data_IF_080986048718
#
_entry.id   IF_080986048718
#
_cell.length_a   1.000
_cell.length_b   1.000
_cell.length_c   1.000
_cell.angle_alpha   90.00
_cell.angle_beta   90.00
_cell.angle_gamma   90.00
#
_symmetry.space_group_name_H-M   'P 1'
#
loop_
_entity.id
_entity.type
_entity.pdbx_description
1 polymer ?
#
# COMPACT_ATOMS: atom_id res chain seq x y z
N UNK A 1 -21.90 -1.31 16.44
CA UNK A 1 -21.12 -0.79 15.26
C UNK A 1 -21.60 -1.78 13.98
N UNK A 2 -21.49 -1.60 12.84
CA UNK A 2 -20.98 -2.68 11.47
C UNK A 2 -19.65 -2.91 11.17
N UNK A 3 -19.36 -3.97 11.19
CA UNK A 3 -17.54 -4.12 10.72
C UNK A 3 -17.80 -5.17 9.86
N UNK A 4 -16.66 -5.35 8.89
CA UNK A 4 -16.91 -6.80 7.93
C UNK A 4 -15.89 -8.12 8.85
N UNK A 5 -16.58 -8.88 9.46
CA UNK A 5 -15.69 -9.74 9.71
C UNK A 5 -15.79 -11.01 9.19
N UNK A 6 -14.09 -11.90 9.51
CA UNK A 6 -14.36 -13.11 9.51
C UNK A 6 -13.73 -14.23 10.40
N UNK A 7 -14.10 -15.30 10.86
CA UNK A 7 -13.48 -16.57 11.53
C UNK A 7 -12.88 -17.36 11.14
N UNK A 8 -12.68 -17.92 10.12
CA UNK A 8 -11.60 -18.69 8.92
C UNK A 8 -11.00 -18.16 7.88
N UNK A 9 -9.78 -18.46 7.59
CA UNK A 9 -9.14 -18.25 6.39
C UNK A 9 -10.15 -19.26 5.45
N UNK A 10 -10.17 -18.00 4.20
CA UNK A 10 -11.07 -18.84 2.50
C UNK A 10 -10.84 -17.89 2.06
N UNK A 11 -11.76 -18.02 1.28
CA UNK A 11 -11.88 -16.84 -0.19
C UNK A 11 -12.92 -16.11 0.11
N UNK A 12 -12.81 -14.99 -0.30
CA UNK A 12 -13.50 -13.64 0.03
C UNK A 12 -15.13 -13.64 0.56
N UNK A 13 -16.02 -15.07 -0.02
CA UNK A 13 -17.05 -15.51 1.23
C UNK A 13 -16.89 -15.46 2.36
N UNK A 14 -15.72 -15.78 3.41
CA UNK A 14 -15.53 -15.93 4.24
C UNK A 14 -15.88 -14.36 5.13
N UNK A 15 -15.81 -13.38 4.48
CA UNK A 15 -15.95 -12.02 4.61
C UNK A 15 -17.71 -11.85 5.39
N UNK A 16 -18.15 -11.72 5.89
CA UNK A 16 -19.75 -10.88 6.46
C UNK A 16 -19.65 -9.59 7.44
N UNK A 17 -20.79 -9.01 6.63
CA UNK A 17 -21.32 -7.82 7.77
C UNK A 17 -21.67 -8.51 8.67
N UNK A 18 -21.10 -7.74 10.27
CA UNK A 18 -21.63 -8.20 11.56
C UNK A 18 -22.17 -6.62 12.36
N UNK A 19 -22.96 -6.41 13.37
CA UNK A 19 -22.76 -5.86 13.99
C UNK A 19 -22.35 -6.44 15.68
N UNK A 20 -20.80 -5.61 15.83
CA UNK A 20 -20.05 -5.66 17.03
C UNK A 20 -19.71 -4.60 17.60
N UNK A 21 -19.46 -4.83 19.39
CA UNK A 21 -19.01 -3.80 20.39
C UNK A 21 -18.74 -2.58 19.37
N UNK A 22 -18.61 -1.51 19.92
CA UNK A 22 -18.03 -0.39 19.55
C UNK A 22 -16.39 0.13 19.91
N UNK A 23 -15.98 0.06 19.79
CA UNK A 23 -14.44 0.38 20.81
C UNK A 23 -14.58 1.41 21.45
N UNK A 24 -13.76 1.92 22.48
CA UNK A 24 -14.01 3.14 23.16
C UNK A 24 -12.28 3.42 23.08
N UNK A 25 -11.67 4.85 23.12
CA UNK A 25 -10.51 5.35 23.14
C UNK A 25 -9.75 5.25 24.72
N UNK A 26 -8.81 4.36 24.68
CA UNK A 26 -8.32 4.70 25.69
C UNK A 26 -7.17 5.80 25.90
N UNK A 27 -6.39 5.82 27.09
CA UNK A 27 -5.37 6.39 27.42
C UNK A 27 -4.48 6.59 26.09
N UNK A 28 -4.06 7.87 25.64
CA UNK A 28 -3.33 8.20 24.35
C UNK A 28 -4.10 7.56 23.34
N UNK A 29 -5.23 7.24 22.93
CA UNK A 29 -5.59 6.71 21.69
C UNK A 29 -6.88 7.99 20.91
N UNK A 30 -6.92 7.93 19.71
CA UNK A 30 -8.50 8.58 19.12
C UNK A 30 -9.05 7.37 18.69
N UNK A 31 -10.68 7.64 19.24
CA UNK A 31 -11.70 6.77 18.56
C UNK A 31 -11.85 7.77 17.07
N UNK A 32 -11.79 7.21 15.91
CA UNK A 32 -12.33 7.67 14.61
C UNK A 32 -13.27 7.12 13.95
N UNK A 33 -14.55 7.52 13.58
CA UNK A 33 -15.58 7.60 12.63
C UNK A 33 -14.93 6.64 11.44
N UNK A 34 -15.03 5.82 10.83
CA UNK A 34 -14.21 5.66 9.55
C UNK A 34 -15.52 5.93 9.01
N UNK A 35 -14.85 6.84 7.11
CA UNK A 35 -16.21 6.81 6.55
C UNK A 35 -15.21 6.63 5.62
N UNK A 36 -14.13 6.32 5.09
CA UNK A 36 -13.70 5.51 3.91
C UNK A 36 -12.27 4.63 4.13
N UNK A 37 -12.08 3.42 3.45
CA UNK A 37 -11.19 2.57 3.75
C UNK A 37 -10.68 1.97 2.57
N UNK A 38 -9.61 1.03 2.59
CA UNK A 38 -9.53 0.37 1.43
C UNK A 38 -9.60 -1.20 1.34
N UNK A 39 -9.59 -1.96 0.03
CA UNK A 39 -9.41 -3.26 0.05
C UNK A 39 -8.14 -3.86 -0.81
N UNK A 40 -6.72 -4.04 -0.07
CA UNK A 40 -5.60 -3.75 -0.40
C UNK A 40 -5.02 -5.74 -0.80
N UNK A 41 -3.71 -6.01 -1.13
CA UNK A 41 -2.90 -7.12 -1.55
C UNK A 41 -2.65 -7.67 0.36
N UNK A 42 -2.52 -6.99 0.77
CA UNK A 42 -2.70 -7.39 2.22
C UNK A 42 -3.90 -8.21 3.14
N UNK A 43 -4.97 -7.45 2.84
CA UNK A 43 -6.51 -7.85 3.22
C UNK A 43 -6.36 -9.04 2.89
N UNK A 44 -6.23 -9.32 1.41
CA UNK A 44 -6.43 -10.63 0.79
C UNK A 44 -5.42 -11.81 1.23
N UNK A 45 -4.10 -11.49 1.44
CA UNK A 45 -3.03 -12.48 1.88
C UNK A 45 -3.26 -12.96 2.78
N UNK A 46 -3.93 -11.80 4.13
CA UNK A 46 -4.21 -12.15 5.87
C UNK A 46 -5.61 -12.66 5.66
N UNK A 47 -6.53 -12.73 4.85
CA UNK A 47 -7.71 -13.51 4.94
C UNK A 47 -7.61 -15.02 4.55
N UNK A 48 -6.63 -15.12 3.56
CA UNK A 48 -6.34 -16.32 3.02
C UNK A 48 -4.74 -17.31 3.96
N UNK A 49 -4.31 -16.49 4.92
CA UNK A 49 -3.55 -17.12 5.11
C UNK A 49 -2.15 -17.00 4.36
N UNK A 50 -2.09 -16.83 3.15
CA UNK A 50 -1.05 -16.49 1.94
C UNK A 50 -0.99 -17.80 1.56
N UNK A 51 -2.01 -18.72 1.69
CA UNK A 51 -1.98 -19.99 0.64
C UNK A 51 -1.76 -19.71 -1.33
N UNK A 52 -1.83 -18.52 -1.34
CA UNK A 52 -1.58 -18.53 -2.82
C UNK A 52 0.22 -18.57 -2.88
N UNK A 53 0.93 -17.99 -2.14
CA UNK A 53 2.27 -18.46 -1.88
C UNK A 53 3.08 -19.40 -1.14
N UNK A 54 2.11 -20.84 -1.42
CA UNK A 54 2.81 -21.77 -0.97
C UNK A 54 2.23 -22.29 0.76
N UNK A 55 2.89 -23.34 0.59
CA UNK A 55 2.64 -24.35 1.95
C UNK A 55 3.30 -23.50 3.20
N UNK A 56 5.21 -23.04 2.62
CA UNK A 56 5.68 -22.57 3.80
C UNK A 56 5.06 -21.03 4.19
N UNK A 57 4.83 -20.28 3.22
CA UNK A 57 4.06 -18.94 3.67
C UNK A 57 2.69 -18.70 4.28
N UNK A 58 2.15 -20.21 3.79
CA UNK A 58 0.76 -20.65 5.18
C UNK A 58 0.61 -20.51 6.32
N UNK A 59 1.80 -21.51 6.43
CA UNK A 59 2.32 -21.91 7.71
C UNK A 59 2.78 -21.02 8.40
N UNK A 60 3.63 -19.80 8.08
CA UNK A 60 4.25 -19.09 8.39
C UNK A 60 3.43 -17.82 8.86
N UNK A 61 2.26 -17.43 7.97
CA UNK A 61 1.47 -16.59 8.50
C UNK A 61 0.24 -16.97 9.53
N UNK A 62 -0.11 -18.67 9.45
CA UNK A 62 -0.79 -18.92 10.37
C UNK A 62 -0.16 -18.84 11.68
N UNK A 63 1.28 -18.81 12.38
CA UNK A 63 1.81 -18.74 13.00
C UNK A 63 1.84 -17.65 13.91
N UNK A 64 1.74 -16.25 12.98
CA UNK A 64 1.54 -14.67 13.35
C UNK A 64 -0.04 -14.73 13.46
N UNK A 65 -0.78 -14.93 12.51
CA UNK A 65 -2.33 -14.67 12.47
C UNK A 65 -3.19 -15.37 13.05
N UNK A 66 -2.76 -16.38 13.79
CA UNK A 66 -3.87 -17.35 14.37
C UNK A 66 -3.47 -18.79 13.69
N UNK A 67 -3.21 -19.82 14.43
CA UNK A 67 -2.90 -21.14 13.56
C UNK A 67 -4.34 -21.74 13.18
N UNK A 68 -5.20 -21.64 13.92
CA UNK A 68 -7.07 -22.01 13.45
C UNK A 68 -7.66 -21.48 13.13
N UNK A 69 -7.83 -20.30 13.73
CA UNK A 69 -8.48 -19.20 13.40
C UNK A 69 -8.02 -17.63 13.75
N UNK A 70 -8.47 -16.58 12.55
CA UNK A 70 -7.83 -15.74 12.48
C UNK A 70 -7.43 -14.79 13.88
N UNK A 71 -6.78 -14.63 14.37
CA UNK A 71 -6.48 -13.94 15.77
C UNK A 71 -7.24 -12.54 15.66
N UNK A 72 -6.89 -11.14 14.45
CA UNK A 72 -7.69 -9.99 14.22
C UNK A 72 -9.69 -10.58 13.35
N UNK A 73 -10.55 -10.35 13.58
CA UNK A 73 -11.41 -10.72 12.89
C UNK A 73 -11.81 -9.62 12.14
N UNK A 74 -11.43 -8.90 12.10
CA UNK A 74 -11.72 -7.25 11.61
C UNK A 74 -10.67 -6.54 10.21
N UNK A 75 -10.16 -6.91 9.09
CA UNK A 75 -9.41 -6.56 8.06
C UNK A 75 -9.32 -4.94 7.74
N UNK A 76 -8.52 -4.44 7.09
CA UNK A 76 -8.34 -2.89 6.53
C UNK A 76 -7.37 -2.48 7.12
N UNK A 77 -6.71 -1.84 6.79
CA UNK A 77 -5.03 -1.18 7.17
C UNK A 77 -5.17 0.22 6.90
N UNK A 78 -5.72 0.88 6.09
CA UNK A 78 -5.99 2.29 5.67
C UNK A 78 -7.89 2.72 6.22
N UNK A 79 -7.61 4.11 6.46
CA UNK A 79 -8.36 4.58 7.34
C UNK A 79 -8.36 6.12 6.58
N UNK A 80 -9.62 6.74 6.49
CA UNK A 80 -10.03 8.07 7.07
C UNK A 80 -11.04 8.49 7.00
N UNK A 81 -11.39 9.59 8.07
CA UNK A 81 -12.61 9.62 9.03
C UNK A 81 -12.40 11.21 9.91
N UNK A 82 -13.20 10.82 10.74
CA UNK A 82 -13.43 12.27 11.64
C UNK A 82 -13.38 11.53 13.44
N UNK A 83 -12.53 12.30 14.02
CA UNK A 83 -12.09 12.05 15.27
C UNK A 83 -13.36 12.46 16.12
N UNK A 84 -14.11 11.30 16.69
CA UNK A 84 -15.01 11.03 17.86
C UNK A 84 -14.74 10.94 19.25
N UNK A 85 -14.25 10.55 19.65
CA UNK A 85 -13.28 10.84 20.91
C UNK A 85 -11.97 11.12 21.02
N UNK A 86 -11.79 11.47 21.86
CA UNK A 86 -9.80 11.46 22.31
C UNK A 86 -9.92 11.00 23.76
N UNK A 87 -8.97 9.77 23.75
CA UNK A 87 -8.47 9.26 25.00
C UNK A 87 -7.76 10.51 25.82
N UNK A 88 -7.42 10.27 27.26
CA UNK A 88 -6.90 10.77 28.11
C UNK A 88 -5.35 11.42 27.76
N UNK A 89 -4.69 11.65 28.12
CA UNK A 89 -3.45 12.67 27.44
C UNK A 89 -3.30 12.75 25.98
N UNK A 90 -4.00 12.53 25.31
CA UNK A 90 -4.37 13.48 23.54
C UNK A 90 -4.42 15.06 23.59
N UNK A 91 -3.34 15.30 22.94
CA UNK A 91 -3.52 16.80 23.14
C UNK A 91 -3.15 16.76 21.24
N UNK A 92 -2.88 16.04 20.60
CA UNK A 92 -2.65 16.66 18.68
C UNK A 92 -3.93 16.43 18.33
N UNK A 93 -4.90 15.96 18.65
CA UNK A 93 -6.64 15.72 18.32
C UNK A 93 -7.24 16.33 18.95
N UNK A 94 -8.44 16.63 18.26
CA UNK A 94 -9.90 17.47 19.18
C UNK A 94 -10.92 16.40 18.08
N UNK A 95 -11.59 16.28 19.06
CA UNK A 95 -13.49 15.60 18.23
C UNK A 95 -13.84 16.72 17.38
N UNK A 96 -13.99 16.23 16.34
CA UNK A 96 -14.08 16.58 14.89
C UNK A 96 -13.44 17.15 13.70
N UNK A 97 -11.73 16.42 14.12
CA UNK A 97 -10.93 16.50 13.11
C UNK A 97 -11.04 15.54 11.89
N UNK A 98 -10.59 15.78 10.81
CA UNK A 98 -10.69 15.11 9.87
C UNK A 98 -9.66 14.45 9.69
N UNK A 99 -9.36 13.15 9.53
CA UNK A 99 -8.39 12.46 9.90
C UNK A 99 -7.80 11.30 8.54
N UNK A 100 -6.90 10.56 8.64
CA UNK A 100 -6.38 9.82 8.00
C UNK A 100 -5.07 8.90 8.41
N UNK A 101 -4.37 7.53 7.98
CA UNK A 101 -3.44 6.96 8.43
C UNK A 101 -3.57 5.07 7.97
N UNK A 102 -2.67 4.73 8.79
CA UNK A 102 -2.83 3.28 9.10
C UNK A 102 -2.81 2.89 9.81
N UNK A 103 -3.43 1.91 10.48
CA UNK A 103 -3.16 0.88 11.14
C UNK A 103 -1.91 -0.35 11.48
N UNK A 104 -1.88 -0.51 9.85
CA UNK A 104 -0.99 -1.59 9.36
C UNK A 104 -0.89 -2.93 10.14
N UNK A 105 -0.51 -3.73 10.28
CA UNK A 105 -1.01 -5.22 10.46
C UNK A 105 -1.97 -5.30 11.57
N UNK A 106 -1.96 -4.15 12.46
CA UNK A 106 -3.26 -4.07 13.14
C UNK A 106 -4.51 -4.78 12.64
N UNK A 107 -5.09 -4.33 11.57
CA UNK A 107 -5.63 -3.75 10.75
C UNK A 107 -7.24 -3.43 11.46
N UNK A 108 -8.18 -3.54 11.24
CA UNK A 108 -9.46 -3.26 12.08
C UNK A 108 -10.26 -1.74 11.24
N UNK A 109 -9.82 -1.59 10.10
CA UNK A 109 -10.33 -0.18 9.83
C UNK A 109 -11.88 -0.61 8.42
N UNK A 110 -11.59 -2.09 8.39
CA UNK A 110 -13.34 -2.39 7.63
C UNK A 110 -14.58 -2.38 8.59
N UNK A 111 -14.85 -1.16 9.46
CA UNK A 111 -15.65 -0.71 10.13
C UNK A 111 -16.20 0.39 10.45
N UNK A 112 -17.16 0.89 11.06
CA UNK A 112 -17.79 2.06 11.52
C UNK A 112 -16.63 2.70 12.30
N UNK A 113 -16.13 2.29 13.12
CA UNK A 113 -15.43 2.34 13.91
C UNK A 113 -14.01 2.28 14.11
N UNK A 114 -12.67 2.61 14.81
CA UNK A 114 -11.75 2.15 15.06
C UNK A 114 -10.86 3.28 16.06
N UNK A 115 -10.40 2.50 16.99
CA UNK A 115 -9.48 3.09 17.59
C UNK A 115 -7.79 2.98 17.16
N UNK A 116 -7.35 4.26 17.57
CA UNK A 116 -5.68 3.86 17.07
C UNK A 116 -4.61 5.48 17.84
N UNK A 117 -3.27 5.02 18.38
CA UNK A 117 -2.49 5.46 19.22
C UNK A 117 -2.11 6.94 18.55
N UNK A 118 -2.70 7.99 18.93
CA UNK A 118 -2.22 9.59 18.86
C UNK A 118 -0.80 9.75 18.25
N UNK A 119 -0.27 9.02 19.08
CA UNK A 119 1.45 8.73 18.49
C UNK A 119 1.72 7.67 17.44
N UNK A 120 0.89 7.15 16.81
CA UNK A 120 0.66 6.76 15.55
C UNK A 120 1.02 7.09 14.42
N UNK A 121 0.26 6.00 13.31
CA UNK A 121 0.79 6.76 11.89
C UNK A 121 -0.92 7.38 11.51
N UNK A 122 -1.18 8.29 12.31
CA UNK A 122 -2.28 9.45 11.98
C UNK A 122 -1.87 10.62 11.61
N UNK A 123 -2.79 11.28 11.03
CA UNK A 123 -2.71 13.17 10.43
C UNK A 123 -3.73 13.56 10.23
N UNK A 124 -4.06 14.85 10.18
CA UNK A 124 -5.05 15.69 9.90
C UNK A 124 -5.31 15.26 8.26
N UNK A 125 -6.40 15.48 7.36
CA UNK A 125 -6.57 15.01 5.69
C UNK A 125 -6.17 16.50 5.59
N UNK A 126 -5.02 16.61 4.58
CA UNK A 126 -5.22 17.99 3.70
C UNK A 126 -6.83 18.54 3.44
N UNK A 127 -6.61 19.90 3.50
CA UNK A 127 -7.59 21.01 3.31
C UNK A 127 -8.46 20.67 1.76
N UNK A 128 -9.44 20.60 1.31
CA UNK A 128 -9.94 20.27 0.03
C UNK A 128 -10.33 18.66 -0.49
N UNK A 129 -9.56 17.92 0.65
CA UNK A 129 -9.18 16.45 -0.10
C UNK A 129 -10.38 15.45 0.52
N UNK A 130 -11.24 14.60 -0.64
CA UNK A 130 -12.01 13.94 0.06
C UNK A 130 -12.02 12.44 0.70
N UNK A 131 -12.26 12.37 1.91
CA UNK A 131 -11.79 11.05 2.47
C UNK A 131 -11.55 9.40 1.77
N UNK A 132 -12.14 9.22 0.44
CA UNK A 132 -11.95 7.83 -0.44
C UNK A 132 -10.51 8.50 -1.04
N UNK A 133 -10.10 9.98 -1.08
CA UNK A 133 -8.72 10.07 -1.63
C UNK A 133 -7.70 9.76 -0.57
N UNK A 134 -7.83 10.25 0.58
CA UNK A 134 -6.96 10.33 1.69
C UNK A 134 -6.98 8.87 2.17
N UNK A 135 -8.05 8.15 2.37
CA UNK A 135 -7.81 7.20 2.28
C UNK A 135 -6.57 5.76 1.84
N UNK A 136 -6.92 6.08 0.40
CA UNK A 136 -6.18 5.68 -1.03
C UNK A 136 -4.51 5.99 -0.96
N UNK A 137 -4.30 7.12 0.02
CA UNK A 137 -2.52 7.27 0.38
C UNK A 137 -1.59 6.35 0.97
N UNK A 138 -1.93 5.81 2.12
CA UNK A 138 -0.66 5.15 2.78
C UNK A 138 -0.44 4.11 2.18
N UNK A 139 -0.99 2.93 1.85
CA UNK A 139 -0.40 1.33 1.73
C UNK A 139 0.49 1.66 0.27
N UNK A 140 -0.04 2.52 -0.97
CA UNK A 140 0.95 2.55 -1.72
C UNK A 140 2.02 3.37 -1.94
N UNK A 141 2.23 4.70 -1.18
CA UNK A 141 2.83 5.49 -1.18
C UNK A 141 4.10 4.57 0.04
N UNK A 142 3.44 4.44 0.70
CA UNK A 142 4.55 3.71 1.89
C UNK A 142 5.31 2.51 1.63
N UNK A 143 4.99 1.78 0.98
CA UNK A 143 5.47 0.66 -0.12
C UNK A 143 6.48 1.19 -0.81
N UNK A 144 6.32 2.12 -1.70
CA UNK A 144 6.72 2.39 -2.54
C UNK A 144 8.23 3.63 -1.69
N UNK A 145 7.61 4.04 -0.68
CA UNK A 145 8.65 4.95 -0.59
C UNK A 145 9.94 3.86 0.41
N UNK A 146 9.07 2.90 1.03
CA UNK A 146 10.30 1.82 1.66
C UNK A 146 11.18 1.34 1.00
N UNK A 147 10.94 1.34 -0.44
CA UNK A 147 11.65 0.61 -1.67
C UNK A 147 12.62 1.74 -2.12
N UNK A 148 12.43 2.93 -2.49
CA UNK A 148 13.01 3.62 -2.97
C UNK A 148 14.14 4.48 -2.24
N UNK A 149 13.69 4.56 -0.93
CA UNK A 149 14.63 5.04 0.03
C UNK A 149 15.81 4.28 -0.48
N UNK A 150 15.71 3.04 -0.43
CA UNK A 150 17.12 1.64 -0.79
C UNK A 150 18.02 2.49 -2.35
N UNK A 151 17.44 3.18 -2.98
CA UNK A 151 17.58 3.56 -4.15
C UNK A 151 18.79 4.68 -4.88
N UNK A 152 19.05 5.44 -3.61
CA UNK A 152 19.55 6.55 -3.97
C UNK A 152 19.18 7.29 -5.04
N UNK A 153 17.44 7.87 -5.35
CA UNK A 153 17.35 8.49 -6.55
C UNK A 153 17.31 9.98 -6.26
N UNK A 154 17.98 10.75 -7.44
CA UNK A 154 17.79 12.21 -7.60
C UNK A 154 18.34 12.30 -8.95
N UNK A 155 18.31 13.55 -9.50
CA UNK A 155 18.61 14.13 -10.77
C UNK A 155 20.07 12.98 -11.22
N UNK A 156 19.64 13.03 -12.73
CA UNK A 156 20.19 12.24 -13.76
C UNK A 156 20.80 10.07 -12.67
N UNK A 157 19.88 10.07 -11.91
CA UNK A 157 19.79 8.99 -11.88
C UNK A 157 18.41 8.05 -12.60
N UNK A 158 18.86 6.66 -13.23
CA UNK A 158 17.61 6.01 -13.78
C UNK A 158 16.84 4.91 -12.73
N UNK A 159 15.11 5.22 -13.29
CA UNK A 159 14.65 3.95 -12.38
C UNK A 159 13.56 3.37 -13.90
N UNK A 160 13.57 2.03 -13.49
CA UNK A 160 12.64 1.61 -13.98
C UNK A 160 11.08 1.16 -13.26
N UNK A 161 10.34 1.34 -13.10
CA UNK A 161 8.93 0.74 -12.21
C UNK A 161 8.09 -0.46 -12.77
N UNK A 162 7.99 -1.51 -12.69
CA UNK A 162 7.69 -2.78 -13.40
C UNK A 162 6.09 -2.49 -12.67
N UNK A 163 5.17 -2.92 -13.28
CA UNK A 163 3.69 -2.92 -12.85
C UNK A 163 3.22 -1.12 -12.07
N UNK A 164 3.80 -0.61 -12.89
CA UNK A 164 3.06 0.85 -12.59
C UNK A 164 1.79 1.69 -12.49
N UNK A 165 0.85 0.38 -13.06
CA UNK A 165 -0.35 1.00 -12.93
C UNK A 165 -1.58 0.82 -11.55
N UNK A 166 -0.50 -0.20 -10.79
CA UNK A 166 -1.22 -0.51 -9.12
C UNK A 166 -0.71 0.77 -8.52
N UNK A 167 -1.94 0.09 -7.36
CA UNK A 167 -1.28 1.23 -5.85
C UNK A 167 0.25 1.43 -6.10
N UNK A 168 1.11 0.48 -5.37
CA UNK A 168 2.30 0.72 -4.94
C UNK A 168 2.96 1.46 -6.35
N UNK A 169 2.36 1.07 -7.74
CA UNK A 169 3.27 1.47 -9.17
C UNK A 169 3.17 3.18 -9.28
N UNK A 170 2.13 3.41 -9.42
CA UNK A 170 1.06 4.73 -9.49
C UNK A 170 1.89 5.88 -7.85
N UNK A 171 1.94 5.59 -6.89
CA UNK A 171 2.64 6.06 -6.53
C UNK A 171 4.22 6.12 -6.11
N UNK A 172 5.09 4.68 -6.30
CA UNK A 172 6.52 4.94 -7.29
C UNK A 172 6.58 5.54 -7.82
N UNK A 173 6.27 5.99 -9.03
CA UNK A 173 6.24 7.13 -10.19
C UNK A 173 5.90 8.28 -9.57
N UNK A 174 4.84 8.87 -8.83
CA UNK A 174 5.00 10.23 -8.59
C UNK A 174 6.25 10.45 -7.29
N UNK A 175 6.30 9.52 -6.18
CA UNK A 175 7.87 9.89 -5.16
C UNK A 175 9.16 9.56 -6.28
N UNK A 176 9.23 8.88 -7.14
CA UNK A 176 10.40 8.85 -8.10
C UNK A 176 10.88 10.21 -8.92
N UNK A 177 9.71 10.76 -9.40
CA UNK A 177 9.44 12.16 -10.10
C UNK A 177 10.06 13.14 -8.84
N UNK A 178 9.40 13.39 -7.65
CA UNK A 178 9.74 13.96 -6.78
C UNK A 178 11.19 14.29 -6.44
N UNK A 179 11.76 13.07 -6.02
CA UNK A 179 13.26 12.76 -6.31
C UNK A 179 14.44 13.30 -7.48
N UNK A 180 13.13 13.58 -8.58
CA UNK A 180 14.23 13.87 -9.51
C UNK A 180 14.84 12.98 -10.62
N UNK A 181 14.35 11.55 -10.47
CA UNK A 181 14.93 10.43 -11.28
C UNK A 181 14.26 10.55 -13.00
N UNK A 182 15.17 9.72 -13.53
CA UNK A 182 14.50 9.59 -14.96
C UNK A 182 14.20 8.32 -15.23
N UNK A 183 12.62 8.34 -15.05
CA UNK A 183 11.42 6.83 -14.76
C UNK A 183 11.36 6.30 -16.01
N UNK A 184 11.23 5.05 -16.16
CA UNK A 184 10.91 4.46 -17.39
C UNK A 184 10.02 3.56 -16.47
N UNK A 185 8.64 3.34 -17.00
CA UNK A 185 7.33 2.92 -16.48
C UNK A 185 7.35 1.73 -17.39
N UNK A 186 6.66 0.71 -16.66
CA UNK A 186 6.16 -0.52 -17.50
C UNK A 186 4.68 -1.01 -16.91
N UNK A 187 3.98 -1.01 -18.47
CA UNK A 187 2.48 -1.29 -18.07
C UNK A 187 2.25 -2.12 -19.31
N UNK A 188 0.21 -2.54 -18.79
CA UNK A 188 -0.32 -3.11 -19.99
C UNK A 188 -0.90 -2.07 -20.90
N UNK A 189 -1.00 -2.55 -22.15
CA UNK A 189 -1.71 -1.52 -22.74
C UNK A 189 -3.08 -0.98 -22.81
N UNK A 190 -3.86 -1.20 -22.42
CA UNK A 190 -4.60 -1.00 -21.35
C UNK A 190 -4.60 0.11 -20.12
N UNK A 191 -3.62 0.59 -19.77
CA UNK A 191 -3.23 1.19 -18.74
C UNK A 191 -1.99 2.23 -19.20
N UNK A 192 -1.40 2.39 -20.04
CA UNK A 192 -0.30 3.29 -21.13
C UNK A 192 -0.78 4.39 -20.81
N UNK A 193 -2.22 5.02 -21.06
CA UNK A 193 -2.77 6.13 -20.95
C UNK A 193 -2.65 7.23 -19.50
N UNK A 194 -2.83 6.20 -18.21
CA UNK A 194 -3.37 6.37 -16.93
C UNK A 194 -1.89 6.85 -16.69
N UNK A 195 -0.80 5.67 -16.84
CA UNK A 195 0.77 5.80 -16.64
C UNK A 195 1.38 7.24 -17.02
N UNK A 196 1.36 7.56 -18.34
CA UNK A 196 1.60 8.22 -19.09
C UNK A 196 0.95 9.80 -17.89
N UNK A 197 -0.24 9.93 -17.76
CA UNK A 197 -0.67 10.85 -17.25
C UNK A 197 0.43 11.02 -15.99
N UNK A 198 0.69 10.38 -15.65
CA UNK A 198 1.47 10.97 -13.97
C UNK A 198 3.22 11.01 -14.48
N UNK A 199 3.26 11.27 -15.69
CA UNK A 199 4.56 11.90 -15.84
C UNK A 199 5.90 11.00 -15.89
N UNK A 200 6.08 9.88 -16.56
CA UNK A 200 7.26 9.28 -16.40
C UNK A 200 8.06 9.79 -17.68
N UNK A 201 9.19 9.31 -17.89
CA UNK A 201 9.97 10.00 -18.64
C UNK A 201 9.55 8.94 -20.09
N UNK A 202 9.42 7.61 -19.50
CA UNK A 202 8.90 6.47 -20.69
C UNK A 202 7.91 5.60 -20.38
N UNK A 203 7.18 5.33 -21.23
CA UNK A 203 6.66 3.85 -20.90
C UNK A 203 6.62 2.76 -21.91
N UNK A 204 6.96 1.75 -21.41
CA UNK A 204 7.03 0.51 -21.98
C UNK A 204 5.74 -0.20 -22.00
N UNK A 205 4.91 -0.72 -22.75
CA UNK A 205 3.99 -1.83 -23.00
C UNK A 205 4.41 -2.73 -23.29
N UNK A 206 4.74 -3.84 -22.14
CA UNK A 206 5.32 -5.14 -21.71
C UNK A 206 4.82 -6.22 -22.97
N UNK A 207 3.56 -5.79 -23.56
CA UNK A 207 2.85 -6.89 -24.35
C UNK A 207 3.62 -6.68 -25.55
N UNK A 208 4.58 -5.33 -25.89
CA UNK A 208 5.27 -5.10 -27.37
C UNK A 208 6.62 -5.06 -27.01
N UNK A 209 6.94 -5.02 -25.69
CA UNK A 209 8.32 -4.63 -25.53
C UNK A 209 8.65 -5.42 -24.47
N UNK A 210 9.65 -6.46 -24.54
CA UNK A 210 10.72 -6.49 -23.30
C UNK A 210 11.91 -5.68 -22.82
N UNK A 211 11.66 -4.89 -21.80
CA UNK A 211 12.58 -4.00 -21.01
C UNK A 211 14.03 -5.12 -21.18
N UNK A 212 13.82 -6.33 -20.60
CA UNK A 212 15.29 -7.09 -20.53
C UNK A 212 16.19 -7.27 -21.11
N UNK A 213 15.16 -6.79 -22.96
CA UNK A 213 15.95 -7.11 -24.33
C UNK A 213 16.48 -6.09 -24.92
N UNK A 214 15.93 -4.53 -24.49
CA UNK A 214 16.06 -3.37 -25.20
C UNK A 214 17.04 -2.54 -25.04
N UNK A 215 18.33 -2.99 -24.46
CA UNK A 215 19.74 -2.69 -24.37
C UNK A 215 19.90 -1.78 -23.53
N UNK A 216 19.10 -1.61 -22.82
CA UNK A 216 18.98 -0.07 -21.78
C UNK A 216 19.59 -0.81 -20.20
N UNK A 217 20.01 -0.12 -19.28
CA UNK A 217 20.14 -0.42 -17.84
C UNK A 217 19.83 0.76 -16.79
N UNK A 218 19.99 0.59 -16.02
CA UNK A 218 19.35 1.04 -15.21
C UNK A 218 19.67 1.20 -13.76
N UNK A 219 19.49 2.23 -12.70
CA UNK A 219 20.38 2.49 -11.61
C UNK A 219 19.67 1.85 -10.67
N UNK A 220 18.26 1.91 -10.45
CA UNK A 220 17.41 0.72 -9.75
C UNK A 220 16.21 0.42 -10.75
N UNK A 221 15.40 -0.70 -10.94
CA UNK A 221 14.74 -1.45 -11.22
C UNK A 221 13.32 -1.70 -9.91
N UNK A 222 12.55 -1.37 -9.68
CA UNK A 222 11.52 -1.41 -8.83
C UNK A 222 9.90 -2.47 -9.39
N UNK A 223 9.97 -3.60 -8.91
CA UNK A 223 9.14 -4.34 -9.45
C UNK A 223 7.88 -3.97 -8.06
N UNK A 224 6.86 -3.42 -8.24
CA UNK A 224 5.76 -2.73 -7.58
C UNK A 224 4.75 -4.31 -7.18
N UNK A 225 4.90 -5.41 -8.08
CA UNK A 225 3.42 -6.16 -7.93
C UNK A 225 4.60 -7.31 -7.65
N UNK A 226 5.79 -7.52 -7.84
CA UNK A 226 6.32 -8.68 -7.21
C UNK A 226 6.34 -10.01 -8.60
N UNK A 227 6.60 -9.64 -9.34
CA UNK A 227 6.57 -11.01 -10.87
C UNK A 227 7.97 -10.73 -10.91
N UNK A 228 8.78 -9.83 -11.36
CA UNK A 228 10.48 -10.16 -11.24
C UNK A 228 10.87 -10.96 -10.57
N UNK A 229 12.32 -11.55 -10.94
CA UNK A 229 13.16 -11.98 -10.28
C UNK A 229 14.54 -11.19 -10.78
N UNK A 230 15.56 -11.30 -9.67
CA UNK A 230 16.63 -10.46 -9.69
C UNK A 230 17.69 -11.06 -10.63
N UNK A 231 17.21 -12.31 -11.04
CA UNK A 231 17.93 -13.18 -12.25
C UNK A 231 17.72 -12.34 -13.34
N UNK A 232 16.37 -12.32 -13.91
CA UNK A 232 15.82 -11.66 -14.86
C UNK A 232 16.00 -9.91 -15.14
N UNK A 233 16.50 -9.31 -14.21
CA UNK A 233 16.66 -8.11 -14.56
C UNK A 233 18.47 -7.71 -14.06
N UNK A 234 18.94 -8.76 -13.47
CA UNK A 234 20.63 -8.33 -13.71
C UNK A 234 21.25 -7.76 -15.00
N UNK A 235 21.27 -7.80 -16.07
CA UNK A 235 21.53 -7.29 -17.06
C UNK A 235 20.80 -6.10 -17.67
N UNK A 236 20.07 -5.58 -16.94
CA UNK A 236 19.27 -4.33 -16.94
C UNK A 236 19.44 -3.63 -15.73
N UNK A 237 20.31 -4.17 -14.97
CA UNK A 237 20.78 -2.94 -14.30
C UNK A 237 22.35 -2.39 -14.34
N UNK A 238 22.72 -1.32 -13.77
CA UNK A 238 24.00 -0.97 -13.94
C UNK A 238 24.98 -1.38 -12.99
N UNK A 239 26.08 -1.23 -13.30
CA UNK A 239 27.36 -1.71 -12.34
C UNK A 239 26.82 -0.88 -10.77
N UNK A 240 26.56 -1.55 -9.87
CA UNK A 240 26.35 -0.68 -8.44
C UNK A 240 24.68 -0.86 -8.81
N UNK A 241 23.94 -1.34 -9.84
CA UNK A 241 22.42 -0.85 -9.65
C UNK A 241 21.92 -1.65 -8.45
N UNK A 242 20.42 -1.30 -8.18
CA UNK A 242 19.79 -2.11 -7.19
C UNK A 242 18.56 -2.63 -7.72
N UNK A 243 18.19 -3.91 -7.31
CA UNK A 243 16.77 -4.50 -7.79
C UNK A 243 15.81 -4.33 -5.86
N UNK A 244 14.69 -3.82 -6.29
CA UNK A 244 13.64 -3.34 -5.28
C UNK A 244 12.53 -4.33 -5.51
N UNK A 245 12.34 -5.35 -5.13
CA UNK A 245 11.24 -6.55 -4.96
C UNK A 245 9.96 -5.96 -4.08
N UNK A 246 8.82 -6.02 -3.83
CA UNK A 246 8.03 -5.74 -2.94
C UNK A 246 7.82 -7.21 -2.06
N UNK A 247 8.12 -8.05 -3.08
CA UNK A 247 7.26 -9.48 -2.43
C UNK A 247 8.59 -10.70 -2.71
N UNK A 248 8.36 -12.02 -1.87
CA UNK A 248 9.02 -13.10 -2.28
C UNK A 248 10.26 -13.03 -1.54
N UNK A 249 10.20 -14.50 -0.78
CA UNK A 249 11.38 -14.94 0.27
C UNK A 249 12.46 -15.29 -0.43
N UNK A 250 12.49 -15.33 -1.95
CA UNK A 250 13.90 -15.49 -2.11
C UNK A 250 14.38 -14.16 -2.50
N UNK A 251 13.94 -12.94 -2.02
CA UNK A 251 14.93 -11.58 -2.37
C UNK A 251 14.99 -11.09 -0.80
N UNK A 252 14.26 -12.06 0.49
CA UNK A 252 15.10 -11.95 1.69
C UNK A 252 16.58 -12.28 1.73
N UNK A 253 16.92 -13.57 0.98
CA UNK A 253 18.18 -14.37 1.30
C UNK A 253 18.77 -13.31 0.17
N UNK A 254 18.43 -13.27 -0.90
CA UNK A 254 19.42 -12.29 -2.04
C UNK A 254 19.81 -11.21 -1.10
N UNK A 255 19.49 -10.30 -0.31
CA UNK A 255 19.07 -8.73 -0.11
C UNK A 255 20.30 -8.67 0.56
N UNK A 256 19.85 -10.33 1.88
CA UNK A 256 21.29 -10.43 3.13
C UNK A 256 22.45 -10.85 1.99
N UNK A 257 22.46 -11.57 1.25
CA UNK A 257 23.24 -12.07 0.49
C UNK A 257 24.06 -11.23 0.00
N UNK A 258 23.65 -10.15 -0.75
CA UNK A 258 24.23 -8.83 -1.71
C UNK A 258 24.13 -7.77 -0.33
N UNK A 259 24.06 -7.69 0.70
CA UNK A 259 24.27 -6.50 1.14
C UNK A 259 25.36 -5.79 1.66
N UNK A 260 26.30 -6.55 1.16
CA UNK A 260 27.64 -6.09 1.38
C UNK A 260 28.54 -6.26 -0.31
N UNK A 261 27.52 -6.43 -0.98
CA UNK A 261 28.34 -6.55 -2.56
C UNK A 261 28.20 -4.93 -3.24
N UNK A 262 29.36 -4.46 -3.69
CA UNK A 262 30.08 -3.23 -4.21
C UNK A 262 28.94 -3.47 -6.24
N UNK A 263 28.55 -4.51 -6.21
CA UNK A 263 27.98 -4.47 -7.63
C UNK A 263 26.72 -4.41 -7.57
N UNK A 264 25.96 -5.18 -8.75
CA UNK A 264 24.43 -5.53 -8.52
C UNK A 264 23.70 -5.60 -7.12
N UNK A 265 22.81 -5.23 -6.54
CA UNK A 265 22.03 -6.01 -5.44
C UNK A 265 20.63 -5.97 -5.36
N UNK A 266 20.26 -6.63 -4.09
CA UNK A 266 18.83 -7.02 -3.95
C UNK A 266 18.97 -5.99 -2.21
N UNK A 267 17.91 -5.05 -2.49
CA UNK A 267 17.46 -4.32 -1.50
C UNK A 267 16.11 -4.71 -0.74
N UNK A 268 15.55 -5.31 0.27
CA UNK A 268 14.79 -6.05 0.38
C UNK A 268 14.54 -5.67 2.13
N UNK A 269 13.38 -4.88 2.47
CA UNK A 269 13.54 -4.43 3.57
C UNK A 269 12.49 -5.40 4.80
N UNK A 270 12.68 -5.72 5.83
CA UNK A 270 12.02 -7.12 6.56
C UNK A 270 12.50 -6.35 7.83
N UNK A 271 11.59 -6.31 8.99
CA UNK A 271 10.38 -5.79 9.01
C UNK A 271 10.02 -4.58 8.03
N UNK A 272 8.78 -4.30 7.24
CA UNK A 272 8.67 -3.00 7.05
C UNK A 272 8.80 -2.08 8.08
N UNK A 273 9.90 -0.62 8.69
CA UNK A 273 9.29 0.11 9.49
C UNK A 273 8.98 1.45 8.24
N UNK A 274 7.65 1.86 9.32
CA UNK A 274 7.15 3.07 8.77
C UNK A 274 7.43 3.74 9.73
N UNK A 275 7.84 4.90 9.77
CA UNK A 275 7.49 5.59 10.84
C UNK A 275 6.67 7.23 10.07
N UNK A 276 6.21 7.53 11.74
CA UNK A 276 5.39 8.61 11.31
C UNK A 276 5.54 9.74 10.39
N UNK A 277 6.52 9.64 10.77
CA UNK A 277 7.78 11.07 9.60
C UNK A 277 6.99 11.14 8.25
N UNK A 278 7.22 9.61 7.68
CA UNK A 278 6.69 9.36 6.46
C UNK A 278 5.46 9.29 6.11
N UNK A 279 4.30 9.48 6.80
CA UNK A 279 3.43 9.97 6.49
C UNK A 279 3.00 11.44 6.65
N UNK A 280 3.85 11.88 7.55
CA UNK A 280 3.86 13.57 7.00
C UNK A 280 4.46 13.99 5.85
N UNK A 281 6.00 13.72 5.62
CA UNK A 281 6.43 13.44 4.53
C UNK A 281 4.94 13.34 3.00
N UNK A 282 4.51 12.11 2.91
CA UNK A 282 3.18 11.98 1.64
C UNK A 282 2.14 12.87 2.10
N UNK A 283 1.68 13.07 3.28
CA UNK A 283 1.17 14.79 3.11
C UNK A 283 1.39 15.80 2.89
N UNK A 284 2.72 16.27 2.55
CA UNK A 284 2.92 17.18 2.56
C UNK A 284 3.28 17.36 0.82
N UNK A 285 3.64 16.38 0.31
CA UNK A 285 3.36 15.94 -1.34
C UNK A 285 2.16 16.37 -1.54
N UNK A 286 1.23 15.67 -0.83
CA UNK A 286 -0.57 16.04 -1.24
C UNK A 286 -0.51 17.36 -1.39
N UNK A 287 -0.41 18.15 -0.41
CA UNK A 287 -0.62 19.46 0.01
C UNK A 287 0.17 20.43 -0.98
N UNK A 288 1.07 20.48 -1.56
CA UNK A 288 1.96 20.65 -2.77
C UNK A 288 1.43 20.06 -4.07
N UNK A 289 0.21 19.40 -4.13
CA UNK A 289 -0.18 18.32 -5.16
C UNK A 289 0.72 18.26 -6.17
N UNK A 290 2.51 17.83 -5.72
CA UNK A 290 3.03 16.27 -6.15
C UNK A 290 3.08 15.09 -6.08
N UNK A 291 1.81 14.83 -4.83
CA UNK A 291 1.21 13.41 -4.89
C UNK A 291 -0.32 12.82 -5.20
N UNK A 292 -0.72 12.61 -5.53
CA UNK A 292 -2.28 12.29 -5.82
C UNK A 292 -2.81 11.20 -5.86
N UNK A 293 -3.56 10.19 -4.81
CA UNK A 293 -3.97 8.79 -5.00
C UNK A 293 -4.78 8.68 -6.32
N UNK A 294 -4.67 7.65 -7.15
CA UNK A 294 -5.02 6.81 -8.21
C UNK A 294 -5.87 6.25 -7.18
N UNK A 295 -7.06 6.17 -7.71
CA UNK A 295 -8.71 5.26 -7.10
C UNK A 295 -8.92 4.92 -8.70
N UNK A 296 -9.23 3.51 -8.84
CA UNK A 296 -10.00 2.60 -9.76
C UNK A 296 -11.48 2.31 -9.31
N UNK A 297 -11.65 1.60 -8.04
CA UNK A 297 -13.19 1.56 -8.08
C UNK A 297 -13.41 2.17 -6.72
N UNK A 298 -14.70 2.09 -6.52
CA UNK A 298 -15.40 2.69 -5.20
C UNK A 298 -16.43 1.07 -4.77
N UNK A 299 -16.65 0.62 -3.90
CA UNK A 299 -17.83 -0.33 -3.54
C UNK A 299 -18.29 0.61 -2.00
N UNK A 300 -19.38 0.37 -1.77
CA UNK A 300 -19.85 0.13 -0.22
C UNK A 300 -19.44 -0.71 0.86
N UNK A 301 -19.45 -0.47 2.01
CA UNK A 301 -19.17 -1.52 2.74
C UNK A 301 -19.29 -2.94 2.61
N UNK A 302 -20.73 -2.70 2.76
CA UNK A 302 -21.38 -4.15 2.38
C UNK A 302 -21.13 -5.17 0.98
N UNK A 303 -20.44 -4.36 -0.14
CA UNK A 303 -19.79 -4.94 -1.27
C UNK A 303 -18.28 -5.52 -1.12
N UNK A 304 -17.75 -6.03 0.27
CA UNK A 304 -16.91 -5.82 0.64
C UNK A 304 -15.67 -7.40 -0.12
N UNK A 305 -17.50 -7.83 -0.45
CA UNK A 305 -16.62 -9.53 -0.64
C UNK A 305 -16.48 -9.60 -2.44
N UNK A 306 -17.26 -8.97 -3.46
CA UNK A 306 -16.67 -8.08 -4.47
C UNK A 306 -15.86 -7.14 -5.17
N UNK A 307 -15.29 -6.20 -3.82
CA UNK A 307 -13.87 -5.45 -4.02
C UNK A 307 -12.78 -6.59 -3.88
N UNK A 308 -13.15 -7.33 -2.67
CA UNK A 308 -12.00 -8.65 -2.43
C UNK A 308 -11.38 -9.14 -4.17
N UNK A 309 -12.85 -9.52 -4.61
CA UNK A 309 -12.64 -10.55 -5.88
C UNK A 309 -12.49 -9.92 -7.03
N UNK A 310 -12.36 -8.38 -6.68
CA UNK A 310 -11.64 -7.83 -8.00
C UNK A 310 -10.33 -7.30 -7.66
N UNK A 311 -9.97 -6.91 -6.40
CA UNK A 311 -8.25 -7.38 -6.12
C UNK A 311 -8.08 -8.14 -5.93
N UNK A 312 -8.10 -9.59 -5.68
CA UNK A 312 -7.76 -10.72 -6.68
C UNK A 312 -7.45 -11.36 -7.70
N UNK A 313 -8.24 -10.29 -9.15
CA UNK A 313 -8.12 -10.53 -10.11
C UNK A 313 -6.46 -10.27 -10.18
N UNK A 314 -5.90 -9.16 -9.87
CA UNK A 314 -4.50 -8.43 -9.82
C UNK A 314 -4.44 -7.38 -11.18
N UNK A 315 -5.89 -6.99 -11.39
CA UNK A 315 -5.86 -6.25 -12.57
C UNK A 315 -6.48 -4.97 -12.02
N UNK A 316 -6.37 -4.46 -10.88
CA UNK A 316 -6.44 -3.02 -10.48
C UNK A 316 -5.77 -2.01 -10.56
N UNK A 317 -6.28 -0.47 -11.12
CA UNK A 317 -5.42 0.25 -11.53
C UNK A 317 -5.40 1.31 -9.72
N UNK A 318 -4.06 1.41 -9.27
CA UNK A 318 -4.35 2.46 -8.23
C UNK A 318 -4.78 1.17 -6.90
N UNK A 319 -5.81 2.45 -6.44
CA UNK A 319 -6.19 1.65 -5.43
C UNK A 319 -8.31 1.22 -5.13
N UNK A 320 -8.55 0.41 -4.33
CA UNK A 320 -9.98 0.15 -4.26
C UNK A 320 -10.39 0.40 -3.15
N UNK A 321 -11.59 1.84 -3.06
CA UNK A 321 -12.20 1.70 -2.13
C UNK A 321 -13.40 1.34 -1.59
N UNK A 322 -13.45 1.19 -0.09
CA UNK A 322 -14.63 0.98 0.03
C UNK A 322 -15.24 1.96 1.36
N UNK A 323 -16.30 2.41 0.90
CA UNK A 323 -17.30 3.57 1.38
C UNK A 323 -17.93 2.90 2.65
N UNK A 324 -17.56 3.86 3.79
CA UNK A 324 -18.53 3.23 4.75
C UNK A 324 -19.18 3.72 5.71
N UNK A 325 -19.22 5.22 5.01
CA UNK A 325 -20.48 6.38 5.62
C UNK A 325 -20.28 7.27 4.41
N UNK A 326 -21.51 7.31 3.47
CA UNK A 326 -21.43 8.11 2.80
C UNK A 326 -21.25 9.31 3.22
N UNK A 327 -20.19 10.59 2.63
CA UNK A 327 -20.61 12.18 2.94
C UNK A 327 -21.77 12.38 2.74
N UNK A 328 -22.62 13.42 3.80
CA UNK A 328 -23.81 13.57 3.45
C UNK A 328 -23.07 14.82 2.37
N UNK A 329 -24.02 14.82 1.51
CA UNK A 329 -24.42 15.65 0.52
C UNK A 329 -24.27 16.86 0.89
N UNK A 330 -23.31 17.89 1.06
CA UNK A 330 -23.39 19.15 1.12
C UNK A 330 -24.38 19.88 0.10
#
# INVERSE_FOLDING_TARGET
MKAIVYDRYGPPEVLRLEEVARPTAEQGEVLVKVHATTVNRADVHTREANRRSGLTMTVLSRAISGLRRPRRRILGSEFAGVVEAVGSSVTEFAVGDRVFGTTGLRFGAHAEYLTISAAGRITTIPEGLAFEEAAAICDGAFNALLCLKQADLRPGRTILIFGASGSIGTAGLQLAKHFGADITAVTSTKNVELVTSLGPNRVIDYSKEDFTRNGRRYDAIFDAVGKLSFRRCRDSLEEGGVFLPTDGLENLFLAILHSRSRGKRVAFQIPPRIPKEDLLFVKGLVESGEFRPVIDRRYPLEEVVEASRYVETERKKGNVILTVLPTASA
#
